data_IF_363019906976
#
_entry.id   IF_363019906976
#
_cell.length_a   1.000
_cell.length_b   1.000
_cell.length_c   1.000
_cell.angle_alpha   90.00
_cell.angle_beta   90.00
_cell.angle_gamma   90.00
#
_symmetry.space_group_name_H-M   'P 1'
#
loop_
_entity.id
_entity.type
_entity.pdbx_description
1 polymer ?
#
# COMPACT_ATOMS: atom_id res chain seq x y z
N UNK A 1 1.51 4.52 -17.63
CA UNK A 1 1.77 3.93 -16.30
C UNK A 1 -0.11 4.26 -15.48
N UNK A 2 -0.14 5.35 -15.59
CA UNK A 2 -1.60 5.77 -14.89
C UNK A 2 -2.73 4.56 -15.79
N UNK A 3 -2.73 4.30 -17.39
CA UNK A 3 -3.45 3.77 -17.69
C UNK A 3 -3.79 1.89 -17.36
N UNK A 4 -2.22 2.10 -16.98
CA UNK A 4 -2.49 0.18 -16.87
C UNK A 4 -2.63 0.17 -15.17
N UNK A 5 -2.42 0.84 -14.37
CA UNK A 5 -3.18 1.03 -12.79
C UNK A 5 -4.67 1.14 -12.86
N UNK A 6 -5.22 2.07 -13.78
CA UNK A 6 -6.60 2.28 -13.70
C UNK A 6 -7.48 0.85 -14.36
N UNK A 7 -6.40 0.24 -15.41
CA UNK A 7 -7.16 -0.85 -16.05
C UNK A 7 -7.01 -2.05 -15.08
N UNK A 8 -6.15 -2.15 -14.38
CA UNK A 8 -5.81 -2.95 -13.26
C UNK A 8 -6.82 -2.67 -12.08
N UNK A 9 -7.05 -1.64 -11.72
CA UNK A 9 -8.32 -0.93 -10.60
C UNK A 9 -9.95 -1.70 -10.98
N UNK A 10 -10.07 -1.69 -12.31
CA UNK A 10 -11.63 -1.98 -13.07
C UNK A 10 -11.37 -3.15 -12.80
N UNK A 11 -10.58 -4.06 -12.80
CA UNK A 11 -10.47 -5.88 -12.96
C UNK A 11 -10.03 -6.13 -11.12
N UNK A 12 -10.40 -5.30 -10.22
CA UNK A 12 -10.12 -5.49 -8.45
C UNK A 12 -8.75 -5.83 -8.05
N UNK A 13 -7.73 -5.68 -8.94
CA UNK A 13 -6.72 -5.76 -8.81
C UNK A 13 -5.72 -4.84 -8.00
N UNK A 14 -6.23 -3.31 -8.50
CA UNK A 14 -5.13 -2.34 -7.74
C UNK A 14 -6.42 -2.23 -6.41
N UNK A 15 -6.08 -1.65 -5.58
CA UNK A 15 -6.79 -1.01 -4.58
C UNK A 15 -6.30 0.36 -4.17
N UNK A 16 -6.91 1.31 -3.62
CA UNK A 16 -6.93 2.15 -3.01
C UNK A 16 -7.82 3.03 -1.79
N UNK A 17 -6.83 3.99 -1.23
CA UNK A 17 -7.16 3.92 0.19
C UNK A 17 -7.11 5.79 -0.33
N UNK A 18 -8.40 6.54 -0.08
CA UNK A 18 -8.60 7.95 -0.10
C UNK A 18 -8.85 8.73 1.13
N UNK A 19 -8.50 9.93 1.44
CA UNK A 19 -8.72 10.83 2.09
C UNK A 19 -9.08 11.51 2.22
N UNK A 20 -10.70 12.40 2.97
CA UNK A 20 -11.37 13.43 2.29
C UNK A 20 -11.53 14.14 3.66
N UNK A 21 -11.10 15.79 2.98
CA UNK A 21 -11.56 17.07 4.62
C UNK A 21 -12.23 17.89 3.72
N UNK A 22 -13.88 18.10 4.50
CA UNK A 22 -14.40 18.71 3.93
C UNK A 22 -14.57 18.58 1.77
N UNK A 23 -15.01 17.31 2.19
CA UNK A 23 -15.77 16.95 0.44
C UNK A 23 -14.07 16.83 -0.70
N UNK A 24 -13.22 17.35 0.09
CA UNK A 24 -11.84 17.28 -0.96
C UNK A 24 -10.74 16.60 -0.72
N UNK A 25 -10.49 15.73 -1.74
CA UNK A 25 -9.02 15.17 -1.70
C UNK A 25 -7.83 15.19 -0.99
N UNK A 26 -7.67 15.19 -0.14
CA UNK A 26 -6.31 15.85 0.40
C UNK A 26 -5.47 14.81 0.76
N UNK A 27 -5.30 13.48 0.52
CA UNK A 27 -4.44 12.13 0.83
C UNK A 27 -4.76 10.96 0.29
N UNK A 28 -3.79 9.75 0.45
CA UNK A 28 -4.45 8.83 -0.12
C UNK A 28 -3.02 7.80 -0.94
N UNK A 29 -3.35 6.41 -0.74
CA UNK A 29 -2.33 5.58 -1.12
C UNK A 29 -3.10 5.14 -2.34
N UNK A 30 -2.33 4.28 -2.92
CA UNK A 30 -2.86 2.91 -3.77
C UNK A 30 -1.45 1.68 -4.34
N UNK A 31 -2.32 0.78 -4.18
CA UNK A 31 -1.35 -0.57 -4.66
C UNK A 31 -1.87 -1.65 -5.18
N UNK A 32 -0.81 -2.84 -5.41
CA UNK A 32 -1.39 -3.81 -6.17
C UNK A 32 -2.24 -4.92 -4.79
N UNK A 33 -2.89 -5.74 -4.69
CA UNK A 33 -3.42 -6.04 -3.60
C UNK A 33 -3.66 -7.36 -4.15
N UNK A 34 -2.81 -8.75 -3.71
CA UNK A 34 -2.62 -9.87 -4.26
C UNK A 34 -2.38 -10.83 -2.94
N UNK A 35 -3.51 -11.94 -2.23
CA UNK A 35 -3.34 -13.00 -1.20
C UNK A 35 -3.69 -12.08 -0.67
N UNK A 36 -2.39 -12.19 0.29
CA UNK A 36 -2.72 -11.35 1.85
C UNK A 36 -1.34 -10.33 1.62
N UNK A 37 -1.11 -10.11 0.62
CA UNK A 37 -0.01 -9.04 0.43
C UNK A 37 -0.35 -8.03 -0.38
N UNK A 38 0.11 -6.41 -0.01
CA UNK A 38 -0.20 -5.40 -0.14
C UNK A 38 0.99 -4.73 -0.91
N UNK A 39 0.88 -4.71 -2.33
CA UNK A 39 2.26 -4.26 -3.12
C UNK A 39 2.49 -2.53 -3.18
N UNK A 40 2.69 -1.91 -1.94
CA UNK A 40 2.40 -0.16 -2.13
C UNK A 40 2.77 0.44 -3.08
N UNK A 41 2.23 1.27 -3.74
CA UNK A 41 2.89 1.86 -4.89
C UNK A 41 3.31 3.37 -4.89
N UNK A 42 2.46 3.83 -4.08
CA UNK A 42 2.40 5.23 -3.79
C UNK A 42 1.60 6.02 -2.97
N UNK A 43 1.85 7.00 -2.03
CA UNK A 43 1.07 7.55 -1.15
C UNK A 43 1.40 9.46 -1.36
N UNK A 44 0.30 10.01 -1.28
CA UNK A 44 0.21 11.26 -1.32
C UNK A 44 -0.37 12.21 -0.19
N UNK A 45 0.19 13.45 -0.02
CA UNK A 45 -0.74 14.26 1.72
C UNK A 45 -0.80 15.90 0.51
N UNK A 46 -1.76 16.03 0.89
CA UNK A 46 -1.98 17.60 0.74
C UNK A 46 -2.23 18.48 1.70
N UNK A 47 -2.46 18.33 3.00
CA UNK A 47 -2.72 17.97 4.10
C UNK A 47 -1.60 17.34 5.16
N UNK A 48 -1.64 17.74 6.18
CA UNK A 48 -0.62 17.32 6.89
C UNK A 48 -1.05 15.81 7.49
N UNK A 49 -0.64 15.15 7.87
CA UNK A 49 -0.92 13.24 8.18
C UNK A 49 -1.72 12.77 7.35
N UNK A 50 -2.09 13.40 5.89
CA UNK A 50 -3.22 12.39 5.09
C UNK A 50 -2.95 10.83 4.95
N UNK A 51 -1.49 11.10 4.19
CA UNK A 51 -0.79 9.95 4.04
C UNK A 51 -1.22 9.18 5.09
N UNK A 52 -0.58 8.87 6.06
CA UNK A 52 -0.43 8.91 7.29
C UNK A 52 -2.00 7.78 7.34
N UNK A 53 -3.07 8.84 7.88
CA UNK A 53 -4.43 8.29 8.03
C UNK A 53 -4.64 7.48 7.29
N UNK A 54 -4.45 7.19 5.97
CA UNK A 54 -4.84 6.36 5.24
C UNK A 54 -3.74 5.13 4.80
N UNK A 55 -2.54 5.08 5.71
CA UNK A 55 -1.45 4.30 5.70
C UNK A 55 -2.69 3.26 6.79
N UNK A 56 -2.76 3.99 8.03
CA UNK A 56 -3.29 3.26 9.16
C UNK A 56 -4.63 2.96 9.10
N UNK A 57 -5.49 3.60 8.40
CA UNK A 57 -6.83 2.88 7.84
C UNK A 57 -6.65 1.74 6.80
N UNK A 58 -5.66 1.60 6.11
CA UNK A 58 -4.99 0.34 5.30
C UNK A 58 -4.66 -1.12 6.18
N UNK A 59 -3.77 -0.57 7.08
CA UNK A 59 -3.39 -1.46 7.88
C UNK A 59 -4.59 -2.07 8.98
N UNK A 60 -5.14 -0.91 9.61
CA UNK A 60 -5.98 -1.79 10.74
C UNK A 60 -7.39 -2.27 9.98
N UNK A 61 -8.51 -1.87 8.66
CA UNK A 61 -9.39 -2.37 7.83
C UNK A 61 -9.15 -3.26 6.57
N UNK A 62 -7.88 -3.49 6.46
CA UNK A 62 -7.79 -4.56 5.11
C UNK A 62 -6.88 -5.55 6.05
N UNK A 63 -6.96 -6.55 5.33
CA UNK A 63 -6.38 -8.23 5.43
C UNK A 63 -5.01 -8.11 5.06
N UNK A 64 -4.16 -7.74 5.12
CA UNK A 64 -2.59 -8.02 4.49
C UNK A 64 -1.87 -8.11 5.70
N UNK A 65 -0.97 -9.04 5.49
CA UNK A 65 -0.06 -9.58 6.39
C UNK A 65 1.25 -9.47 5.74
N UNK A 66 1.73 -8.90 5.36
CA UNK A 66 2.81 -8.41 4.38
C UNK A 66 2.08 -6.62 3.82
N UNK A 67 3.17 -5.48 3.92
CA UNK A 67 2.85 -4.55 3.00
C UNK A 67 4.47 -4.55 2.40
N UNK A 68 4.69 -4.84 1.13
CA UNK A 68 5.82 -4.14 0.15
C UNK A 68 5.55 -3.18 0.21
N UNK A 69 7.26 -2.17 0.14
CA UNK A 69 7.13 -0.84 0.22
C UNK A 69 8.27 -0.39 -1.02
N UNK A 70 9.09 -1.75 -1.17
CA UNK A 70 10.04 -1.71 -2.49
C UNK A 70 11.41 -1.14 -2.03
N UNK A 71 11.45 0.15 -2.24
CA UNK A 71 12.86 0.57 -1.81
C UNK A 71 12.90 1.63 -0.54
N UNK A 72 13.69 1.46 0.16
CA UNK A 72 13.52 1.85 1.52
C UNK A 72 13.71 3.59 1.39
N UNK A 73 13.28 4.27 2.43
CA UNK A 73 13.46 5.63 2.18
C UNK A 73 12.93 5.97 3.82
N UNK A 74 13.64 7.28 4.41
CA UNK A 74 13.16 7.40 5.92
C UNK A 74 12.09 7.72 6.40
N UNK A 75 10.96 7.96 5.07
CA UNK A 75 9.83 7.91 5.27
C UNK A 75 9.03 6.64 6.11
N UNK A 76 9.34 5.62 4.85
CA UNK A 76 8.79 4.57 5.61
C UNK A 76 9.57 3.81 6.71
N UNK A 77 10.55 4.31 6.73
CA UNK A 77 11.15 3.78 8.39
C UNK A 77 10.31 4.56 9.58
N UNK A 78 10.06 5.76 9.06
CA UNK A 78 9.98 6.21 10.35
C UNK A 78 8.16 5.94 10.44
N UNK A 79 7.85 5.09 9.42
CA UNK A 79 6.30 4.43 9.45
C UNK A 79 6.46 2.72 10.24
N UNK A 80 7.87 2.46 10.24
CA UNK A 80 7.72 1.21 10.66
C UNK A 80 8.19 0.04 9.91
N UNK A 81 8.73 0.73 8.66
CA UNK A 81 9.68 -0.48 7.75
C UNK A 81 10.72 -0.69 7.79
N UNK A 82 11.04 -1.99 7.55
CA UNK A 82 12.44 -2.52 7.79
C UNK A 82 12.44 -3.29 6.90
N UNK A 83 13.92 -3.66 6.87
CA UNK A 83 14.33 -4.44 5.48
C UNK A 83 14.18 -6.08 5.90
N UNK A 84 14.22 -7.00 5.13
CA UNK A 84 14.59 -8.22 4.98
C UNK A 84 15.58 -8.77 4.19
N UNK A 85 15.53 -9.68 4.13
CA UNK A 85 16.95 -10.52 3.15
C UNK A 85 15.72 -10.82 2.07
N UNK A 86 16.16 -11.15 0.06
CA UNK A 86 14.96 -11.43 -0.35
C UNK A 86 14.81 -12.62 -0.47
N UNK A 87 15.66 -13.94 -0.15
CA UNK A 87 14.85 -15.19 0.71
C UNK A 87 13.99 -15.17 1.15
N UNK A 88 14.03 -14.25 2.41
CA UNK A 88 13.07 -14.33 3.21
C UNK A 88 11.78 -13.31 3.02
N UNK A 89 11.81 -12.97 1.88
CA UNK A 89 10.33 -11.98 0.81
C UNK A 89 10.09 -13.37 0.02
N UNK A 90 10.65 -13.52 -1.00
CA UNK A 90 10.44 -15.02 -1.47
C UNK A 90 9.15 -16.08 -0.79
N UNK A 91 9.99 -16.57 0.24
CA UNK A 91 9.06 -17.48 1.21
C UNK A 91 8.08 -17.00 1.95
N UNK A 92 7.90 -15.55 1.89
CA UNK A 92 6.65 -15.18 2.47
C UNK A 92 5.72 -14.90 1.68
N UNK A 93 5.84 -14.18 0.18
CA UNK A 93 5.31 -14.54 -0.98
C UNK A 93 4.43 -15.54 -1.19
N UNK A 94 5.82 -16.72 -1.26
CA UNK A 94 4.83 -17.81 -1.76
C UNK A 94 3.58 -18.74 -0.92
N UNK A 95 3.77 -17.97 0.68
CA UNK A 95 2.98 -18.28 1.52
C UNK A 95 1.63 -17.72 1.47
N UNK A 96 2.13 -16.14 0.78
CA UNK A 96 0.90 -15.46 1.20
C UNK A 96 -0.04 -15.63 -0.11
N UNK A 97 0.65 -15.81 -1.27
CA UNK A 97 0.04 -15.61 -2.69
C UNK A 97 -0.67 -16.76 -2.67
N UNK A 98 -0.63 -17.68 -2.61
CA UNK A 98 -1.05 -19.10 -2.77
C UNK A 98 -2.16 -18.82 -2.10
N UNK A 99 -3.66 -19.63 -2.92
CA UNK A 99 -4.61 -20.14 -2.06
C UNK A 99 -4.85 -21.33 -3.31
#
# INVERSE_FOLDING_TARGET
MVRAYTKLHTQGVVKSVEVYQDSKLVGGLYGVSMGKVFFGESMFSLVSNASKIAFVYLVQNMDYELIDCQVENAHLKSLGAFNIERNVFIKKLDKLLLK
#
